data_IF_924299462574
#
_entry.id   IF_924299462574
#
_cell.length_a   1.000
_cell.length_b   1.000
_cell.length_c   1.000
_cell.angle_alpha   90.00
_cell.angle_beta   90.00
_cell.angle_gamma   90.00
#
_symmetry.space_group_name_H-M   'P 1'
#
loop_
_entity.id
_entity.type
_entity.pdbx_description
1 polymer ?
#
# COMPACT_ATOMS: atom_id res chain seq x y z
N UNK A 1 7.68 71.39 2.11
CA UNK A 1 6.51 71.38 2.09
C UNK A 1 6.15 71.13 0.83
N UNK A 2 6.42 70.19 0.47
CA UNK A 2 5.57 69.62 -1.02
C UNK A 2 5.53 68.39 -1.05
N UNK A 3 3.96 67.79 -1.49
CA UNK A 3 3.87 66.66 -1.75
C UNK A 3 4.68 66.04 -3.43
N UNK A 4 4.92 64.70 -2.93
CA UNK A 4 5.45 63.82 -4.36
C UNK A 4 4.16 63.14 -4.12
N UNK A 5 3.51 62.95 -5.27
CA UNK A 5 2.84 61.84 -5.64
C UNK A 5 3.37 60.95 -6.55
N UNK A 6 3.34 59.62 -6.15
CA UNK A 6 4.22 58.35 -6.85
C UNK A 6 2.67 57.72 -7.17
N UNK A 7 2.73 57.59 -9.08
CA UNK A 7 2.07 56.98 -9.45
C UNK A 7 2.15 55.57 -9.24
N UNK A 8 1.50 54.41 -9.24
CA UNK A 8 1.57 53.23 -9.36
C UNK A 8 1.60 52.89 -10.89
N UNK A 9 2.46 52.33 -11.96
CA UNK A 9 2.49 52.03 -12.91
C UNK A 9 1.67 50.74 -13.14
N UNK A 10 0.37 51.14 -13.60
CA UNK A 10 -0.30 49.78 -13.78
C UNK A 10 0.30 49.21 -15.03
N UNK A 11 1.23 47.86 -14.79
CA UNK A 11 1.47 47.09 -16.26
C UNK A 11 -0.22 46.40 -16.55
N UNK A 12 -0.25 46.19 -17.39
CA UNK A 12 -1.54 45.94 -17.99
C UNK A 12 -1.33 44.70 -18.90
N UNK A 13 -1.36 43.13 -18.81
CA UNK A 13 -1.68 42.18 -19.30
C UNK A 13 -2.80 41.54 -19.16
N UNK A 14 -3.69 42.07 -19.94
CA UNK A 14 -5.16 40.84 -20.59
C UNK A 14 -4.86 39.59 -20.46
N UNK A 15 -5.28 38.76 -19.51
CA UNK A 15 -5.68 37.63 -18.96
C UNK A 15 -6.52 37.43 -17.71
N UNK A 16 -7.70 36.74 -17.96
CA UNK A 16 -8.56 36.47 -16.39
C UNK A 16 -7.40 35.82 -15.46
N UNK A 17 -7.23 36.89 -14.44
CA UNK A 17 -6.73 35.91 -13.41
C UNK A 17 -7.44 36.37 -12.09
N UNK A 18 -7.97 35.18 -11.89
CA UNK A 18 -8.69 34.52 -10.58
C UNK A 18 -7.95 35.97 -9.62
N UNK A 19 -8.32 37.35 -8.79
CA UNK A 19 -7.57 37.96 -7.99
C UNK A 19 -7.59 36.89 -6.65
N UNK A 20 -6.46 36.09 -6.24
CA UNK A 20 -6.07 35.74 -5.44
C UNK A 20 -5.89 36.76 -4.41
N UNK A 21 -6.73 37.32 -3.38
CA UNK A 21 -6.50 38.36 -2.00
C UNK A 21 -5.01 37.48 -1.23
N UNK A 22 -4.23 37.56 -1.40
CA UNK A 22 -3.30 37.40 -0.37
C UNK A 22 -3.55 38.48 0.76
N UNK A 23 -3.88 38.46 2.11
CA UNK A 23 -4.18 39.22 3.07
C UNK A 23 -3.17 39.01 4.23
N UNK A 24 -2.02 39.83 4.86
CA UNK A 24 -1.87 39.83 5.48
C UNK A 24 -2.33 40.56 7.33
N UNK A 25 -2.82 40.14 8.41
CA UNK A 25 -3.21 40.86 9.41
C UNK A 25 -1.82 41.28 9.66
N UNK A 26 -1.69 42.45 10.14
CA UNK A 26 -0.39 43.19 11.40
C UNK A 26 -0.90 43.18 12.82
N UNK A 27 -0.69 42.02 13.82
CA UNK A 27 -0.34 41.36 14.56
C UNK A 27 0.73 42.25 15.31
N UNK A 28 1.42 42.54 16.56
CA UNK A 28 2.04 42.99 17.25
C UNK A 28 3.25 42.27 17.62
N UNK A 29 4.87 42.33 17.51
CA UNK A 29 5.97 41.59 18.03
C UNK A 29 5.68 40.26 19.07
N UNK A 30 5.90 39.30 19.04
CA UNK A 30 6.50 38.02 19.82
C UNK A 30 5.70 36.48 19.65
N UNK A 31 4.53 36.74 18.50
CA UNK A 31 3.87 35.56 18.15
C UNK A 31 3.71 35.36 16.50
N UNK A 32 4.43 34.63 15.79
CA UNK A 32 4.01 34.35 14.38
C UNK A 32 2.87 34.05 13.97
N UNK A 33 1.42 34.59 13.66
CA UNK A 33 0.63 34.72 13.05
C UNK A 33 0.59 33.81 12.01
N UNK A 34 -0.79 33.07 11.80
CA UNK A 34 -0.34 32.37 10.56
C UNK A 34 -0.84 32.77 9.72
N UNK A 35 0.31 32.10 8.16
CA UNK A 35 0.38 32.79 7.28
C UNK A 35 -0.37 32.22 6.44
N UNK A 36 -1.57 32.58 5.47
CA UNK A 36 -2.91 32.08 4.66
C UNK A 36 -2.65 30.65 4.35
N UNK A 37 -3.93 30.08 4.65
CA UNK A 37 -4.16 28.59 4.33
C UNK A 37 -3.57 28.52 3.04
N UNK A 38 -3.27 28.89 1.62
CA UNK A 38 -3.10 28.86 0.36
C UNK A 38 -1.59 28.30 0.20
N UNK A 39 -1.28 27.21 0.42
CA UNK A 39 0.14 26.95 -0.06
C UNK A 39 0.61 27.22 -1.40
N UNK A 40 0.29 28.35 -2.20
CA UNK A 40 0.82 28.90 -3.18
C UNK A 40 1.06 30.59 -2.51
N UNK A 41 1.15 31.22 -1.57
CA UNK A 41 1.44 32.33 -0.86
C UNK A 41 2.91 31.89 -0.27
N UNK A 42 3.81 33.00 -0.67
CA UNK A 42 4.88 32.88 0.46
C UNK A 42 5.75 34.27 0.76
N UNK A 43 5.83 34.51 2.11
CA UNK A 43 6.17 35.67 2.77
C UNK A 43 7.81 35.60 2.84
N UNK A 44 8.35 36.90 1.95
CA UNK A 44 10.06 37.21 1.35
C UNK A 44 9.93 38.37 2.63
N UNK A 45 11.52 37.71 3.38
CA UNK A 45 11.78 39.71 4.14
C UNK A 45 13.17 39.65 2.92
N UNK A 46 12.71 41.14 2.80
CA UNK A 46 13.72 42.03 1.59
C UNK A 46 14.71 42.43 2.73
N UNK A 47 15.74 42.35 3.06
CA UNK A 47 17.01 43.18 3.63
C UNK A 47 17.51 44.18 2.98
N UNK A 48 16.79 45.44 3.45
CA UNK A 48 16.67 46.94 3.06
C UNK A 48 16.21 47.39 3.62
N UNK A 49 17.18 47.90 4.95
CA UNK A 49 16.15 48.42 5.92
C UNK A 49 14.37 47.98 6.39
N UNK A 50 14.58 47.32 8.20
CA UNK A 50 14.04 46.93 8.91
C UNK A 50 12.30 47.07 8.85
N UNK A 51 11.60 47.20 7.64
CA UNK A 51 9.97 47.34 7.83
C UNK A 51 9.49 47.64 6.55
N UNK A 52 9.65 46.93 5.72
CA UNK A 52 9.12 46.53 4.16
C UNK A 52 8.64 44.75 3.88
N UNK A 53 7.85 44.60 3.63
CA UNK A 53 7.43 43.46 3.16
C UNK A 53 6.58 43.24 1.99
N UNK A 54 7.31 42.64 0.82
CA UNK A 54 6.54 42.71 -0.28
C UNK A 54 5.51 41.06 -0.39
N UNK A 55 4.55 40.62 -0.76
CA UNK A 55 3.73 39.41 -1.14
C UNK A 55 4.13 39.81 -2.62
N UNK A 56 4.73 38.42 -3.04
CA UNK A 56 4.32 38.16 -4.35
C UNK A 56 4.83 36.75 -4.52
N UNK A 57 4.09 36.47 -5.74
CA UNK A 57 4.44 34.89 -6.71
C UNK A 57 5.40 35.09 -7.23
N UNK A 58 6.68 34.16 -6.39
CA UNK A 58 8.01 33.80 -6.76
C UNK A 58 7.98 32.25 -7.35
N UNK A 59 8.34 31.90 -8.51
CA UNK A 59 8.61 31.12 -9.13
C UNK A 59 10.00 30.36 -9.30
N UNK A 60 10.69 30.08 -8.69
CA UNK A 60 12.48 29.57 -8.59
C UNK A 60 12.13 28.12 -9.46
N UNK A 61 13.42 27.90 -10.54
CA UNK A 61 13.79 27.47 -11.08
C UNK A 61 14.50 26.09 -10.47
N UNK A 62 13.98 24.76 -10.12
CA UNK A 62 14.53 23.86 -9.05
C UNK A 62 15.79 23.90 -8.82
N UNK A 63 16.99 24.17 -10.04
CA UNK A 63 18.69 24.60 -9.96
C UNK A 63 18.93 25.14 -9.10
N UNK A 64 18.05 26.04 -9.00
CA UNK A 64 18.68 27.06 -7.85
C UNK A 64 18.89 26.40 -6.48
N UNK A 65 17.90 25.58 -6.04
CA UNK A 65 18.34 24.80 -4.81
C UNK A 65 19.65 24.21 -4.38
N UNK A 66 20.26 24.54 -3.50
CA UNK A 66 21.36 23.72 -3.13
C UNK A 66 22.00 22.15 -3.33
N UNK A 67 22.43 21.59 -3.60
CA UNK A 67 22.77 19.85 -3.74
C UNK A 67 22.30 19.72 -2.48
N UNK A 68 22.15 18.61 -2.20
CA UNK A 68 21.90 17.86 -0.85
C UNK A 68 23.98 17.88 -0.46
N UNK A 69 24.22 17.67 0.53
CA UNK A 69 25.40 17.57 1.47
C UNK A 69 24.86 16.61 2.39
N UNK A 70 25.50 15.51 2.15
CA UNK A 70 25.97 13.95 2.86
C UNK A 70 26.34 14.63 4.15
N UNK A 71 26.61 14.22 5.38
CA UNK A 71 25.66 13.18 5.59
C UNK A 71 24.18 13.26 6.22
N UNK A 72 23.83 14.60 6.10
CA UNK A 72 22.83 15.07 6.49
C UNK A 72 21.55 15.13 6.05
N UNK A 73 21.35 14.63 4.86
CA UNK A 73 20.37 14.64 4.05
C UNK A 73 19.79 12.77 3.15
N UNK A 74 19.08 12.64 3.62
CA UNK A 74 18.89 11.22 3.84
C UNK A 74 18.48 11.22 2.09
N UNK A 75 19.02 11.90 1.07
CA UNK A 75 18.52 11.86 -0.42
C UNK A 75 19.85 10.99 -0.80
N UNK A 76 19.18 9.93 -2.36
CA UNK A 76 20.54 9.54 -3.18
C UNK A 76 20.86 10.87 -3.87
N UNK A 77 22.05 9.78 -4.64
CA UNK A 77 23.14 10.94 -5.05
C UNK A 77 22.34 10.89 -6.38
N UNK A 78 21.47 10.82 -6.86
CA UNK A 78 20.65 11.58 -7.64
C UNK A 78 19.40 12.16 -7.74
N UNK A 79 19.36 12.64 -6.59
CA UNK A 79 18.23 13.40 -5.93
C UNK A 79 18.59 14.60 -5.75
N UNK A 80 17.63 15.89 -5.65
CA UNK A 80 17.82 16.71 -5.52
C UNK A 80 16.74 17.04 -4.14
N UNK A 81 17.33 17.63 -3.20
CA UNK A 81 17.14 18.21 -1.63
C UNK A 81 16.23 19.17 -1.63
N UNK A 82 15.00 19.28 -1.25
CA UNK A 82 14.40 20.55 -1.37
C UNK A 82 13.68 20.55 0.54
N UNK A 83 14.63 21.29 1.17
CA UNK A 83 13.66 21.73 2.43
C UNK A 83 13.26 22.61 2.69
N UNK A 84 11.72 22.69 2.80
CA UNK A 84 11.18 23.89 3.30
C UNK A 84 11.71 24.61 4.25
N UNK A 85 11.41 26.03 4.12
CA UNK A 85 12.23 26.95 5.10
C UNK A 85 11.66 26.35 6.43
N UNK A 86 10.15 26.38 6.27
CA UNK A 86 9.68 25.82 8.11
C UNK A 86 8.97 24.68 7.93
N UNK A 87 9.36 23.62 7.79
CA UNK A 87 9.00 22.05 8.19
C UNK A 87 10.39 21.44 8.66
N UNK A 88 10.50 21.01 9.95
CA UNK A 88 11.40 20.60 11.12
C UNK A 88 11.40 19.34 10.61
N UNK A 89 10.85 18.91 9.19
CA UNK A 89 10.38 17.00 8.54
C UNK A 89 11.60 16.96 7.80
N UNK A 90 11.94 15.40 7.77
CA UNK A 90 13.17 15.00 6.72
C UNK A 90 12.91 15.68 5.00
N UNK A 91 13.71 15.71 4.80
CA UNK A 91 13.57 16.37 3.02
C UNK A 91 12.82 15.77 2.60
N UNK A 92 12.62 16.86 1.66
CA UNK A 92 11.71 15.76 -0.19
C UNK A 92 12.69 15.52 -1.10
N UNK A 93 12.87 14.49 -1.45
CA UNK A 93 14.37 13.94 -2.36
C UNK A 93 13.51 13.90 -3.97
N UNK A 94 13.82 14.87 -4.62
CA UNK A 94 13.62 14.85 -6.18
C UNK A 94 14.85 14.35 -6.69
N UNK A 95 14.10 13.39 -7.87
CA UNK A 95 14.85 13.05 -9.25
C UNK A 95 15.43 14.26 -10.23
N UNK A 96 16.93 13.95 -10.04
CA UNK A 96 18.01 15.02 -10.64
C UNK A 96 17.43 15.23 -12.20
N UNK A 97 16.79 14.55 -13.03
CA UNK A 97 15.69 14.90 -13.95
C UNK A 97 14.97 16.17 -14.00
N UNK A 98 14.20 16.61 -12.48
CA UNK A 98 13.44 17.84 -12.24
C UNK A 98 14.30 19.13 -12.04
N UNK A 99 15.69 19.08 -12.58
CA UNK A 99 16.48 20.59 -12.03
C UNK A 99 16.39 21.61 -12.74
N UNK A 100 15.47 21.05 -13.87
CA UNK A 100 15.00 22.25 -14.86
C UNK A 100 13.90 22.57 -15.04
N UNK A 101 12.94 22.25 -13.92
CA UNK A 101 11.71 22.34 -13.78
C UNK A 101 11.32 23.66 -13.65
N UNK A 102 10.04 24.56 -13.41
CA UNK A 102 10.31 26.01 -13.18
C UNK A 102 9.01 26.41 -12.00
N UNK A 103 9.06 25.12 -11.38
CA UNK A 103 8.20 25.20 -9.96
C UNK A 103 7.99 23.80 -9.55
N UNK A 104 8.33 23.81 -7.99
CA UNK A 104 8.83 22.48 -7.30
C UNK A 104 7.26 22.83 -5.70
N UNK A 105 6.87 21.51 -5.85
CA UNK A 105 6.59 20.59 -7.01
C UNK A 105 5.77 21.08 -7.96
N UNK A 106 5.56 20.86 -9.22
CA UNK A 106 4.98 20.98 -10.44
C UNK A 106 3.79 21.13 -10.16
N UNK A 107 3.07 22.14 -10.54
CA UNK A 107 1.71 22.55 -10.29
C UNK A 107 0.60 21.94 -11.86
N UNK A 108 -0.22 21.04 -11.33
CA UNK A 108 -0.54 20.11 -12.43
C UNK A 108 -0.57 20.77 -14.00
N UNK A 109 -0.31 20.68 -14.90
CA UNK A 109 -0.54 20.64 -16.32
C UNK A 109 0.07 20.00 -17.25
N UNK A 110 -0.37 18.58 -17.35
CA UNK A 110 0.01 17.82 -18.32
C UNK A 110 -0.36 18.11 -19.48
N UNK A 111 0.84 18.57 -20.36
CA UNK A 111 0.48 18.43 -21.93
C UNK A 111 1.82 17.67 -22.13
N UNK A 112 1.05 16.48 -22.12
CA UNK A 112 2.65 15.75 -22.74
C UNK A 112 1.91 14.42 -23.83
N UNK A 113 3.00 15.19 -24.89
CA UNK A 113 2.58 14.00 -25.97
C UNK A 113 3.59 12.97 -26.34
N UNK A 114 3.38 11.88 -25.81
CA UNK A 114 2.52 10.45 -26.01
C UNK A 114 2.65 9.22 -24.82
N UNK A 115 1.72 8.33 -25.00
CA UNK A 115 0.07 7.93 -25.54
C UNK A 115 -0.37 7.61 -24.16
N UNK A 116 -1.60 8.22 -23.98
CA UNK A 116 -3.10 7.91 -23.23
C UNK A 116 -3.35 7.43 -22.20
N UNK A 117 -3.54 8.10 -20.87
CA UNK A 117 -4.18 7.46 -20.20
C UNK A 117 -4.87 6.16 -20.56
N UNK A 118 -4.21 5.02 -19.54
CA UNK A 118 -4.89 3.55 -19.96
C UNK A 118 -6.28 3.42 -19.05
N UNK A 119 -7.56 3.44 -20.08
CA UNK A 119 -9.02 3.43 -18.99
C UNK A 119 -8.96 1.79 -19.21
N UNK A 120 -8.82 1.10 -17.72
CA UNK A 120 -9.66 -0.12 -17.70
C UNK A 120 -11.03 -0.04 -16.63
N UNK A 121 -11.38 -1.38 -17.56
CA UNK A 121 -12.95 -1.22 -16.79
C UNK A 121 -13.49 -2.38 -16.37
N UNK A 122 -14.64 -2.47 -15.06
CA UNK A 122 -14.55 -3.80 -14.47
C UNK A 122 -16.38 -3.44 -14.08
N UNK A 123 -17.10 -4.54 -14.34
CA UNK A 123 -18.18 -4.17 -14.16
C UNK A 123 -19.06 -5.21 -13.55
N UNK A 124 -19.37 -5.32 -11.61
CA UNK A 124 -20.38 -6.26 -11.72
C UNK A 124 -21.57 -5.79 -11.12
N UNK A 125 -21.86 -6.51 -9.86
CA UNK A 125 -23.29 -6.12 -9.04
C UNK A 125 -23.03 -6.33 -7.71
N UNK A 126 -23.40 -5.84 -6.69
CA UNK A 126 -23.65 -6.49 -5.34
C UNK A 126 -25.03 -6.97 -5.45
N UNK A 127 -25.36 -8.29 -5.02
CA UNK A 127 -25.96 -9.03 -4.37
C UNK A 127 -26.14 -9.59 -3.13
N UNK A 128 -27.25 -10.18 -3.01
CA UNK A 128 -27.43 -10.87 -1.48
C UNK A 128 -26.73 -12.24 -1.50
N UNK A 129 -26.06 -12.78 -2.80
CA UNK A 129 -25.07 -14.05 -2.62
C UNK A 129 -24.09 -13.32 -2.48
N UNK A 130 -23.32 -12.27 -2.64
CA UNK A 130 -21.60 -11.93 -2.64
C UNK A 130 -21.83 -11.86 -0.59
N UNK A 131 -20.74 -12.22 -0.41
CA UNK A 131 -19.96 -12.35 1.15
C UNK A 131 -20.64 -11.22 1.67
N UNK A 132 -20.28 -11.07 3.08
CA UNK A 132 -20.84 -9.85 3.99
C UNK A 132 -19.57 -10.10 5.11
N UNK A 133 -19.21 -8.67 5.23
CA UNK A 133 -17.99 -8.27 6.30
C UNK A 133 -18.24 -6.84 7.23
N UNK A 134 -17.50 -6.82 8.46
CA UNK A 134 -17.76 -5.59 8.89
C UNK A 134 -16.78 -4.57 8.45
N UNK A 135 -16.93 -3.87 8.23
CA UNK A 135 -15.95 -2.66 7.38
C UNK A 135 -15.04 -2.43 7.95
N UNK A 136 -13.71 -1.80 7.91
CA UNK A 136 -12.67 -1.52 8.82
C UNK A 136 -12.90 -0.43 9.40
N UNK A 137 -12.24 0.21 10.64
CA UNK A 137 -12.30 1.14 11.96
C UNK A 137 -13.89 0.99 12.44
N UNK A 138 -15.20 0.31 12.50
CA UNK A 138 -15.90 0.01 13.53
C UNK A 138 -16.87 0.64 12.20
N UNK A 139 -16.96 1.09 10.78
CA UNK A 139 -17.66 1.00 10.05
C UNK A 139 -18.91 -0.21 9.76
N UNK A 140 -19.60 -0.02 8.56
CA UNK A 140 -21.17 -0.50 8.94
C UNK A 140 -20.97 -2.35 9.18
N UNK A 141 -21.42 -2.86 9.94
CA UNK A 141 -21.75 -4.46 9.82
C UNK A 141 -22.43 -5.15 9.28
N UNK A 142 -21.87 -6.59 8.98
CA UNK A 142 -22.60 -7.15 7.46
C UNK A 142 -22.96 -6.41 6.56
N UNK A 143 -22.09 -5.35 5.95
CA UNK A 143 -22.16 -5.22 4.58
C UNK A 143 -21.69 -6.11 3.48
N UNK A 144 -22.40 -5.83 2.04
CA UNK A 144 -22.25 -6.63 1.04
C UNK A 144 -20.91 -6.38 0.01
N UNK A 145 -20.50 -7.28 0.02
CA UNK A 145 -18.71 -6.92 -0.77
C UNK A 145 -18.47 -8.05 -2.06
N UNK A 146 -17.47 -7.04 -2.83
CA UNK A 146 -16.78 -7.64 -4.04
C UNK A 146 -15.73 -7.83 -3.78
N UNK A 147 -14.97 -8.87 -3.66
CA UNK A 147 -13.21 -8.94 -4.16
C UNK A 147 -12.51 -8.98 -4.88
N UNK A 148 -11.61 -7.89 -5.60
CA UNK A 148 -11.03 -8.17 -7.18
C UNK A 148 -10.15 -8.17 -7.14
N UNK A 149 -8.74 -8.99 -7.75
CA UNK A 149 -7.78 -8.88 -8.03
C UNK A 149 -7.50 -7.95 -8.92
N UNK A 150 -6.15 -7.22 -8.66
CA UNK A 150 -5.30 -6.46 -9.78
C UNK A 150 -4.45 -7.18 -9.91
N UNK A 151 -4.35 -7.25 -11.71
CA UNK A 151 -3.16 -7.26 -11.56
C UNK A 151 -2.36 -5.94 -12.51
N UNK A 152 -1.85 -5.44 -12.37
CA UNK A 152 -0.88 -3.99 -12.65
C UNK A 152 0.60 -4.56 -13.60
N UNK A 153 0.04 -4.46 -14.95
CA UNK A 153 1.40 -4.61 -15.74
C UNK A 153 2.54 -3.14 -15.80
N UNK A 154 1.99 -2.65 -15.33
CA UNK A 154 3.28 -1.01 -15.44
C UNK A 154 2.89 -0.28 -13.81
N UNK A 155 4.24 0.05 -13.24
CA UNK A 155 4.26 0.61 -12.25
C UNK A 155 3.63 2.16 -12.46
N UNK A 156 2.98 3.02 -11.31
CA UNK A 156 2.75 4.64 -11.68
C UNK A 156 1.42 4.71 -10.69
N UNK A 157 1.00 5.57 -11.15
CA UNK A 157 -0.13 5.82 -10.33
C UNK A 157 -1.08 6.02 -11.10
N UNK A 158 -2.27 5.34 -10.52
CA UNK A 158 -3.76 5.10 -10.91
C UNK A 158 -4.61 5.51 -10.39
N UNK A 159 -5.35 5.95 -10.50
CA UNK A 159 -6.93 6.55 -9.87
C UNK A 159 -7.72 5.13 -10.69
N UNK A 160 -8.15 4.98 -9.02
CA UNK A 160 -9.72 3.72 -8.91
C UNK A 160 -10.98 4.04 -8.63
N UNK A 161 -11.81 4.26 -9.76
CA UNK A 161 -13.01 5.19 -9.41
C UNK A 161 -14.01 4.54 -9.27
N UNK A 162 -15.13 4.81 -8.72
CA UNK A 162 -16.55 3.36 -8.86
C UNK A 162 -17.34 4.69 -10.00
N UNK A 163 -18.49 4.01 -10.36
CA UNK A 163 -19.79 4.47 -11.18
C UNK A 163 -21.06 3.70 -11.03
N UNK A 164 -21.53 4.15 -10.16
CA UNK A 164 -23.02 3.80 -9.67
C UNK A 164 -23.79 4.25 -9.38
N UNK A 165 -24.84 3.94 -9.01
CA UNK A 165 -26.09 4.27 -8.50
C UNK A 165 -25.84 4.25 -6.79
N UNK A 166 -25.15 3.70 -6.32
CA UNK A 166 -25.06 3.27 -5.17
C UNK A 166 -24.09 4.25 -4.43
N UNK A 167 -23.97 4.71 -3.50
CA UNK A 167 -22.95 5.19 -2.39
C UNK A 167 -21.73 3.59 -1.99
N UNK A 168 -20.79 3.82 -3.06
CA UNK A 168 -20.45 2.99 -2.65
C UNK A 168 -19.13 3.20 -2.16
N UNK A 169 -18.15 2.42 -1.40
CA UNK A 169 -16.84 2.47 -0.45
C UNK A 169 -15.98 1.53 -1.10
N UNK A 170 -14.69 2.02 -1.63
CA UNK A 170 -13.54 1.20 -1.75
C UNK A 170 -12.41 1.07 -0.92
N UNK A 171 -12.25 0.09 -0.94
CA UNK A 171 -10.73 -0.95 0.12
C UNK A 171 -10.18 -0.85 -0.43
N UNK A 172 -8.65 -0.99 -0.67
CA UNK A 172 -7.45 -1.46 -1.71
C UNK A 172 -6.59 -2.19 -0.72
N UNK A 173 -6.30 -3.15 -0.77
CA UNK A 173 -5.31 -4.21 -0.16
C UNK A 173 -3.75 -4.39 -0.87
N UNK A 174 -3.01 -4.59 -0.26
CA UNK A 174 -1.54 -4.59 -0.81
C UNK A 174 -1.98 -6.65 -0.55
N UNK A 175 -1.88 -7.13 -1.84
CA UNK A 175 -1.93 -8.92 -1.72
C UNK A 175 -3.87 -9.23 -1.18
N UNK A 176 -3.68 -10.01 -0.34
CA UNK A 176 -5.27 -10.37 -0.16
C UNK A 176 -6.03 -10.03 1.08
N UNK A 177 -7.25 -9.75 0.56
CA UNK A 177 -8.24 -9.89 1.90
C UNK A 177 -8.66 -10.56 2.67
N UNK A 178 -8.79 -10.07 3.76
CA UNK A 178 -9.74 -11.31 4.91
C UNK A 178 -10.37 -10.46 5.50
N UNK A 179 -12.04 -11.15 4.99
CA UNK A 179 -13.53 -10.32 5.43
C UNK A 179 -13.48 -10.78 7.07
N UNK A 180 -12.44 -11.25 7.61
CA UNK A 180 -12.53 -11.26 9.24
C UNK A 180 -11.45 -10.43 9.67
N UNK A 181 -10.59 -10.08 8.88
CA UNK A 181 -9.31 -9.59 9.34
C UNK A 181 -9.38 -8.25 8.29
N UNK A 182 -10.45 -6.97 8.49
CA UNK A 182 -10.24 -6.09 7.12
C UNK A 182 -9.62 -5.21 7.19
N UNK A 183 -9.13 -5.11 8.24
CA UNK A 183 -7.85 -4.36 8.25
C UNK A 183 -6.51 -4.51 8.08
N UNK A 184 -6.08 -5.96 8.07
CA UNK A 184 -4.90 -6.59 7.51
C UNK A 184 -4.61 -6.71 5.93
N UNK A 185 -3.46 -5.63 5.31
CA UNK A 185 -3.08 -5.21 4.47
C UNK A 185 -3.81 -4.40 3.79
N UNK A 186 -4.66 -3.41 4.24
CA UNK A 186 -5.38 -2.48 3.89
C UNK A 186 -4.20 -0.87 3.40
N UNK A 187 -4.25 -0.36 2.74
CA UNK A 187 -3.68 0.59 2.04
C UNK A 187 -4.26 1.70 1.80
N UNK A 188 -5.41 2.15 1.23
CA UNK A 188 -6.18 3.02 0.96
C UNK A 188 -7.53 2.37 1.09
N UNK A 189 -8.73 3.29 1.22
CA UNK A 189 -9.88 3.26 1.29
C UNK A 189 -10.51 4.72 1.28
N UNK A 190 -11.87 5.18 0.88
CA UNK A 190 -12.56 6.02 0.15
C UNK A 190 -14.27 5.51 -0.04
N UNK A 191 -14.66 6.89 -0.06
CA UNK A 191 -16.23 6.36 -0.01
C UNK A 191 -16.79 7.48 -1.24
N UNK A 192 -16.32 8.85 -1.08
CA UNK A 192 -16.90 10.16 -1.87
C UNK A 192 -15.61 10.64 -2.37
N UNK A 193 -14.57 10.28 -2.22
CA UNK A 193 -13.54 10.90 -3.36
C UNK A 193 -13.86 11.57 -4.80
N UNK A 194 -14.65 10.93 -5.60
CA UNK A 194 -14.97 11.49 -6.87
C UNK A 194 -16.61 11.89 -6.60
N UNK A 195 -16.97 12.40 -5.42
CA UNK A 195 -18.46 13.04 -5.87
C UNK A 195 -19.74 12.09 -5.69
N UNK A 196 -20.78 12.36 -5.28
CA UNK A 196 -22.52 11.41 -5.84
C UNK A 196 -22.01 10.46 -4.86
N UNK A 197 -21.28 10.37 -4.06
CA UNK A 197 -21.37 8.39 -3.20
C UNK A 197 -20.25 7.76 -3.61
N UNK A 198 -19.35 7.95 -4.90
CA UNK A 198 -18.52 7.35 -5.69
C UNK A 198 -17.13 7.42 -4.81
N UNK A 199 -16.33 6.22 -5.00
CA UNK A 199 -15.05 6.25 -4.61
C UNK A 199 -14.06 7.06 -5.41
N UNK A 200 -13.14 7.25 -4.41
CA UNK A 200 -11.92 7.84 -5.99
C UNK A 200 -10.88 7.40 -4.99
N UNK A 201 -9.79 6.32 -5.52
CA UNK A 201 -8.75 5.98 -4.93
C UNK A 201 -7.26 6.60 -5.68
N UNK A 202 -6.75 7.93 -5.45
CA UNK A 202 -5.36 8.13 -6.05
C UNK A 202 -3.93 7.17 -5.79
N UNK A 203 -3.54 6.50 -6.17
CA UNK A 203 -2.12 5.46 -5.62
C UNK A 203 -1.22 5.20 -6.36
N UNK A 204 -0.51 4.64 -6.00
CA UNK A 204 0.91 3.89 -6.42
C UNK A 204 0.83 2.82 -6.76
N UNK A 205 0.82 1.93 -7.49
CA UNK A 205 0.78 0.88 -8.01
C UNK A 205 1.72 0.26 -8.46
N UNK A 206 2.93 -0.83 -8.00
CA UNK A 206 4.13 -1.43 -8.60
C UNK A 206 3.45 -2.92 -9.50
N UNK A 207 4.18 -2.69 -10.56
CA UNK A 207 3.81 -3.95 -11.30
C UNK A 207 4.33 -5.35 -10.92
N UNK A 208 3.91 -6.28 -11.08
CA UNK A 208 3.80 -7.56 -10.82
C UNK A 208 3.49 -8.35 -8.94
N UNK A 209 2.85 -6.44 -8.82
CA UNK A 209 2.33 -6.66 -7.10
C UNK A 209 0.95 -7.28 -7.39
N UNK A 210 0.35 -8.28 -6.40
CA UNK A 210 -0.73 -8.41 -6.48
C UNK A 210 -1.90 -7.18 -5.33
N UNK A 211 -3.01 -6.93 -6.52
CA UNK A 211 -4.02 -5.88 -5.45
C UNK A 211 -4.85 -6.38 -4.78
N UNK A 212 -5.72 -6.42 -4.09
CA UNK A 212 -7.25 -6.68 -4.04
C UNK A 212 -8.05 -5.26 -3.58
N UNK A 213 -8.85 -5.16 -4.73
CA UNK A 213 -10.08 -4.42 -4.57
C UNK A 213 -11.12 -4.41 -3.86
N UNK A 214 -11.79 -4.45 -2.91
CA UNK A 214 -12.81 -4.70 -2.30
C UNK A 214 -13.80 -3.43 -2.73
N UNK A 215 -15.11 -3.14 -3.87
CA UNK A 215 -15.96 -2.63 -3.21
C UNK A 215 -17.00 -3.04 -2.78
N UNK A 216 -17.62 -2.06 -2.07
CA UNK A 216 -18.64 -2.26 -0.76
C UNK A 216 -19.47 -0.91 -0.90
N UNK A 217 -20.73 -0.90 0.04
CA UNK A 217 -21.15 0.22 0.24
C UNK A 217 -21.18 1.07 1.21
N UNK A 218 -21.53 2.15 1.54
CA UNK A 218 -21.77 3.08 2.37
C UNK A 218 -22.64 2.83 3.48
N UNK A 219 -23.75 1.95 3.23
CA UNK A 219 -24.62 1.97 3.94
C UNK A 219 -24.91 0.16 3.67
N UNK A 220 -25.14 -0.75 5.29
CA UNK A 220 -25.56 -1.96 4.85
C UNK A 220 -27.03 -2.22 4.28
N UNK A 221 -26.52 -3.65 3.41
CA UNK A 221 -27.67 -3.82 2.69
C UNK A 221 -28.35 -3.10 1.51
N UNK A 222 -27.20 -2.37 0.72
CA UNK A 222 -27.48 -1.82 -0.08
C UNK A 222 -27.00 -2.86 -0.87
N UNK A 223 -27.56 -3.18 -2.31
CA UNK A 223 -27.00 -3.89 -3.54
C UNK A 223 -27.67 -3.12 -4.84
N UNK A 224 -26.73 -3.46 -5.70
CA UNK A 224 -27.27 -2.92 -6.94
C UNK A 224 -25.95 -3.27 -8.20
N UNK A 225 -25.73 -2.95 -9.52
CA UNK A 225 -24.74 -2.69 -10.01
C UNK A 225 -24.09 -1.66 -10.45
N UNK A 226 -22.50 -1.94 -9.96
CA UNK A 226 -21.43 -0.60 -10.35
C UNK A 226 -20.60 -1.15 -11.31
N UNK A 227 -19.77 -0.45 -11.52
CA UNK A 227 -18.73 -0.21 -12.31
C UNK A 227 -17.39 0.28 -11.77
N UNK A 228 -15.80 -0.12 -11.97
CA UNK A 228 -14.57 0.52 -11.24
C UNK A 228 -14.43 0.59 -12.86
N UNK A 229 -13.77 2.06 -12.63
CA UNK A 229 -12.66 2.74 -13.75
C UNK A 229 -11.03 3.05 -12.80
N UNK A 230 -10.56 2.23 -13.98
CA UNK A 230 -9.00 2.09 -13.83
C UNK A 230 -8.21 3.43 -14.23
N UNK A 231 -8.23 4.16 -13.91
CA UNK A 231 -7.13 5.41 -15.47
C UNK A 231 -5.54 5.33 -14.77
N UNK A 232 -4.54 5.25 -15.58
CA UNK A 232 -3.27 5.22 -15.18
C UNK A 232 -2.55 4.89 -16.30
N UNK A 233 -0.75 4.40 -16.07
CA UNK A 233 -0.01 4.42 -17.39
C UNK A 233 0.13 3.10 -17.95
N UNK A 234 -1.00 2.26 -17.50
CA UNK A 234 -0.69 0.41 -18.61
C UNK A 234 -2.45 0.02 -18.00
N UNK A 235 -2.97 -0.81 -18.69
CA UNK A 235 -4.13 -1.77 -18.29
C UNK A 235 -4.21 -2.56 -16.98
N UNK A 236 -4.83 -2.20 -16.21
CA UNK A 236 -4.88 -3.22 -15.05
C UNK A 236 -6.19 -4.29 -15.54
N UNK A 237 -5.33 -5.25 -15.09
CA UNK A 237 -6.54 -6.80 -15.56
C UNK A 237 -6.92 -7.36 -13.71
N UNK A 238 -8.65 -6.92 -14.47
CA UNK A 238 -9.37 -7.41 -13.42
C UNK A 238 -9.79 -8.77 -13.40
N UNK A 239 -10.11 -9.61 -12.14
CA UNK A 239 -10.45 -10.53 -12.00
C UNK A 239 -10.97 -10.92 -10.33
N UNK A 240 -12.36 -10.90 -10.86
CA UNK A 240 -12.92 -11.57 -9.13
C UNK A 240 -12.67 -12.34 -8.31
N UNK A 241 -12.67 -11.97 -7.32
CA UNK A 241 -12.10 -13.51 -6.50
C UNK A 241 -13.97 -13.70 -5.74
N UNK A 242 -14.14 -15.01 -6.21
CA UNK A 242 -15.42 -15.60 -5.52
C UNK A 242 -15.42 -15.51 -4.14
N UNK A 243 -16.45 -14.81 -3.17
CA UNK A 243 -16.60 -15.00 -1.94
C UNK A 243 -16.40 -16.84 -2.03
N UNK A 244 -15.19 -17.08 -1.06
CA UNK A 244 -15.96 -18.35 -0.57
C UNK A 244 -16.59 -18.91 0.31
N UNK A 245 -17.56 -19.24 -0.32
CA UNK A 245 -18.77 -20.00 0.48
C UNK A 245 -18.62 -20.76 1.35
N UNK A 246 -18.20 -20.22 2.70
CA UNK A 246 -18.38 -21.26 3.58
C UNK A 246 -19.52 -22.21 4.05
N UNK A 247 -20.03 -23.45 3.50
CA UNK A 247 -20.83 -23.85 3.73
C UNK A 247 -20.97 -24.63 5.04
N UNK A 248 -20.93 -23.45 5.91
CA UNK A 248 -20.72 -24.12 7.15
C UNK A 248 -21.55 -24.70 7.53
N UNK A 249 -21.43 -26.75 7.54
CA UNK A 249 -22.53 -27.60 8.22
C UNK A 249 -21.70 -27.52 10.05
N UNK A 250 -22.70 -26.77 10.39
CA UNK A 250 -22.57 -27.02 11.93
C UNK A 250 -23.29 -27.70 12.30
N UNK A 251 -22.35 -28.88 12.69
CA UNK A 251 -22.24 -29.77 13.17
C UNK A 251 -22.06 -30.39 14.79
N UNK A 252 -23.15 -29.21 15.59
CA UNK A 252 -22.86 -28.98 17.44
C UNK A 252 -22.11 -30.61 17.83
N UNK A 253 -20.46 -30.35 18.57
CA UNK A 253 -19.73 -30.91 19.37
C UNK A 253 -20.71 -32.15 20.20
N UNK A 254 -19.67 -33.09 19.85
CA UNK A 254 -19.57 -34.05 21.17
C UNK A 254 -18.09 -34.18 21.47
N UNK A 255 -17.68 -33.32 22.56
CA UNK A 255 -16.32 -33.18 23.13
C UNK A 255 -15.67 -34.54 22.95
N UNK A 256 -14.51 -34.80 21.97
CA UNK A 256 -13.51 -36.21 21.65
C UNK A 256 -12.22 -35.54 21.75
N UNK A 257 -10.90 -35.60 22.14
CA UNK A 257 -9.86 -35.79 22.80
C UNK A 257 -9.40 -34.86 21.40
N UNK A 258 -8.94 -33.53 21.22
CA UNK A 258 -8.28 -33.60 19.75
C UNK A 258 -7.55 -34.46 19.21
N UNK A 259 -7.51 -34.99 17.99
CA UNK A 259 -6.62 -35.80 17.47
C UNK A 259 -5.85 -34.90 16.42
N UNK A 260 -5.09 -34.90 17.29
CA UNK A 260 -3.57 -34.09 16.45
C UNK A 260 -2.60 -34.67 15.17
N UNK A 261 -3.95 -34.49 14.43
CA UNK A 261 -3.09 -35.11 13.01
C UNK A 261 -1.88 -34.36 12.78
N UNK A 262 -0.57 -34.93 13.15
CA UNK A 262 0.86 -33.96 12.37
C UNK A 262 0.87 -34.72 10.93
N UNK A 263 1.09 -33.32 9.85
CA UNK A 263 2.07 -33.56 8.86
C UNK A 263 3.13 -33.17 8.95
N UNK A 264 3.97 -34.46 8.19
CA UNK A 264 5.43 -34.40 8.58
C UNK A 264 6.44 -34.31 6.88
N UNK A 265 6.98 -33.17 6.71
CA UNK A 265 7.62 -32.94 5.26
C UNK A 265 9.24 -33.15 6.20
N UNK A 266 9.96 -33.73 5.27
CA UNK A 266 11.17 -33.60 5.27
C UNK A 266 11.68 -33.29 3.68
N UNK A 267 13.54 -32.72 3.72
CA UNK A 267 13.87 -31.84 2.65
C UNK A 267 15.19 -31.21 3.02
N UNK A 268 15.43 -31.09 1.84
CA UNK A 268 17.15 -30.50 1.52
C UNK A 268 17.07 -29.42 0.90
N UNK A 269 17.46 -28.40 2.08
CA UNK A 269 17.68 -26.98 0.85
C UNK A 269 18.88 -26.52 0.41
N UNK A 270 19.03 -26.50 -0.50
CA UNK A 270 20.41 -26.45 -1.42
C UNK A 270 20.17 -24.89 -2.75
N UNK A 271 21.15 -24.68 -2.62
CA UNK A 271 21.90 -23.39 -3.67
C UNK A 271 20.67 -23.26 -5.08
N UNK A 272 19.70 -24.82 -5.60
CA UNK A 272 19.04 -24.93 -6.64
C UNK A 272 17.70 -24.39 -6.43
N UNK A 273 17.44 -24.09 -5.16
CA UNK A 273 16.40 -23.28 -4.85
C UNK A 273 16.44 -21.83 -5.09
N UNK A 274 15.26 -21.23 -5.58
CA UNK A 274 14.75 -19.85 -5.82
C UNK A 274 15.33 -19.26 -4.39
N UNK A 275 15.42 -18.44 -3.95
CA UNK A 275 15.67 -17.29 -3.25
C UNK A 275 15.12 -15.82 -3.18
N UNK A 276 15.15 -15.06 -1.95
CA UNK A 276 14.63 -13.84 -1.87
C UNK A 276 15.44 -12.96 -1.12
N UNK A 277 15.32 -11.76 -1.25
CA UNK A 277 15.98 -10.65 -0.02
C UNK A 277 14.67 -10.36 1.13
N UNK A 278 15.35 -11.12 2.09
CA UNK A 278 14.43 -10.76 2.99
C UNK A 278 14.38 -9.27 3.91
N UNK A 279 12.61 -8.95 3.78
CA UNK A 279 12.56 -7.67 4.56
C UNK A 279 13.01 -7.72 5.82
N UNK A 280 13.91 -5.88 6.14
CA UNK A 280 14.24 -5.92 7.54
C UNK A 280 15.96 -6.56 7.94
N UNK A 281 15.85 -7.23 6.97
CA UNK A 281 17.52 -8.17 7.73
C UNK A 281 18.62 -7.48 6.45
N UNK A 282 19.66 -8.06 6.55
CA UNK A 282 20.91 -7.46 5.92
C UNK A 282 20.78 -8.15 4.32
N UNK A 283 21.18 -7.26 3.34
CA UNK A 283 21.36 -7.75 1.95
C UNK A 283 21.82 -8.87 2.25
N UNK A 284 21.04 -10.17 1.28
CA UNK A 284 21.25 -12.02 0.93
C UNK A 284 20.32 -12.67 0.37
N UNK A 285 21.14 -13.31 0.02
CA UNK A 285 20.19 -14.72 -0.98
C UNK A 285 19.99 -15.30 -0.12
N UNK A 286 18.53 -15.44 0.20
CA UNK A 286 17.48 -16.35 1.26
C UNK A 286 16.63 -17.08 0.49
N UNK A 287 18.03 -19.04 0.63
CA UNK A 287 16.96 -19.77 -0.35
C UNK A 287 15.75 -20.03 0.64
N UNK A 288 14.60 -20.42 -0.16
CA UNK A 288 13.67 -21.35 -0.20
C UNK A 288 13.36 -22.68 -0.22
N UNK A 289 12.18 -22.96 0.76
CA UNK A 289 11.30 -24.01 -0.22
C UNK A 289 9.74 -23.50 0.24
N UNK A 290 8.88 -23.52 -0.53
CA UNK A 290 7.42 -23.06 -0.63
C UNK A 290 6.33 -24.09 -0.36
N UNK A 291 5.91 -24.20 0.63
CA UNK A 291 4.23 -25.28 0.46
C UNK A 291 2.92 -24.70 0.09
N UNK A 292 2.83 -25.26 -0.52
CA UNK A 292 0.93 -24.48 -0.34
C UNK A 292 0.75 -25.93 0.74
N UNK A 293 -0.09 -25.06 1.53
CA UNK A 293 -0.89 -25.22 2.71
C UNK A 293 -2.35 -25.46 2.75
N UNK A 294 -3.08 -26.30 2.67
CA UNK A 294 -4.63 -26.87 2.86
C UNK A 294 -4.90 -27.36 4.29
N UNK A 295 -5.91 -26.21 5.24
CA UNK A 295 -6.28 -27.13 5.99
C UNK A 295 -7.62 -28.01 5.79
N UNK A 296 -7.73 -29.09 6.88
CA UNK A 296 -9.16 -29.80 6.77
C UNK A 296 -10.69 -28.71 7.25
N UNK A 297 -10.16 -28.47 8.51
CA UNK A 297 -10.60 -27.68 9.41
C UNK A 297 -9.91 -26.60 9.83
N UNK A 298 -10.91 -25.34 10.08
CA UNK A 298 -10.40 -24.32 10.50
C UNK A 298 -10.40 -24.25 12.16
N UNK A 299 -8.97 -23.76 12.14
CA UNK A 299 -8.57 -23.54 13.55
C UNK A 299 -7.18 -23.50 13.80
N UNK A 300 -6.43 -23.42 15.36
CA UNK A 300 -5.15 -23.00 15.51
C UNK A 300 -4.42 -24.02 14.88
N UNK A 301 -3.41 -23.43 13.99
CA UNK A 301 -2.23 -24.14 13.56
C UNK A 301 -0.72 -24.14 13.59
N UNK A 302 -0.13 -25.25 14.17
CA UNK A 302 1.05 -24.77 14.57
C UNK A 302 2.59 -25.58 13.51
N UNK A 303 3.39 -24.79 13.35
CA UNK A 303 4.53 -25.23 12.35
C UNK A 303 5.70 -25.02 12.61
N UNK A 304 6.45 -26.43 12.79
CA UNK A 304 7.63 -26.07 13.31
C UNK A 304 8.55 -26.79 12.28
N UNK A 305 9.75 -26.59 12.60
CA UNK A 305 11.11 -27.08 12.08
C UNK A 305 11.89 -27.82 13.17
N UNK A 306 12.75 -28.46 11.92
CA UNK A 306 14.02 -29.28 12.57
C UNK A 306 15.24 -29.33 11.78
N UNK A 307 16.21 -28.71 12.05
CA UNK A 307 17.40 -28.83 11.16
C UNK A 307 18.71 -28.28 12.33
N UNK A 308 19.74 -28.85 12.06
CA UNK A 308 21.31 -28.42 12.31
C UNK A 308 21.36 -26.63 12.02
N UNK A 309 20.65 -26.00 11.12
CA UNK A 309 20.76 -24.79 10.58
C UNK A 309 19.72 -24.44 11.46
N UNK A 310 20.32 -22.82 11.18
CA UNK A 310 19.39 -21.52 12.23
C UNK A 310 18.13 -21.33 11.35
N UNK A 311 16.82 -21.68 11.16
CA UNK A 311 15.87 -21.48 10.28
C UNK A 311 14.43 -20.86 10.70
N UNK A 312 14.49 -20.26 9.62
CA UNK A 312 13.21 -19.30 9.56
C UNK A 312 12.11 -19.30 8.71
N UNK A 313 10.84 -19.62 9.49
CA UNK A 313 9.18 -19.94 9.02
C UNK A 313 8.68 -18.26 8.41
N UNK A 314 7.63 -18.47 7.48
CA UNK A 314 6.67 -17.58 7.54
C UNK A 314 5.49 -18.28 6.94
N UNK A 315 4.66 -18.13 7.30
CA UNK A 315 2.73 -18.32 7.02
C UNK A 315 2.04 -17.04 6.07
N UNK A 316 1.86 -17.03 5.31
CA UNK A 316 1.43 -16.07 4.10
C UNK A 316 -0.07 -16.47 3.84
N UNK A 317 -1.11 -15.52 3.74
CA UNK A 317 -2.16 -16.20 3.49
C UNK A 317 -2.29 -15.89 2.03
N UNK A 318 -2.74 -16.39 0.93
CA UNK A 318 -2.92 -16.66 0.06
C UNK A 318 -1.60 -16.90 -0.86
N UNK A 319 -1.07 -16.41 -1.74
CA UNK A 319 -0.12 -15.96 -2.06
C UNK A 319 1.59 -15.69 -1.77
N UNK A 320 2.62 -15.88 -1.93
CA UNK A 320 3.51 -15.84 -1.67
C UNK A 320 4.57 -14.97 -2.59
N UNK A 321 4.88 -13.52 -2.47
CA UNK A 321 5.77 -12.69 -3.78
C UNK A 321 7.01 -12.75 -3.08
N UNK A 322 8.00 -13.58 -3.85
CA UNK A 322 9.70 -13.39 -3.21
C UNK A 322 9.63 -11.72 -3.65
N UNK A 323 9.87 -11.21 -4.68
CA UNK A 323 10.15 -9.38 -5.20
C UNK A 323 9.13 -8.72 -4.18
N UNK A 324 8.31 -8.98 -3.26
CA UNK A 324 7.67 -8.47 -1.92
C UNK A 324 7.20 -9.22 -1.22
N UNK A 325 8.09 -9.71 -0.25
CA UNK A 325 7.92 -10.91 0.76
C UNK A 325 7.45 -10.12 1.71
N UNK A 326 7.16 -9.08 1.84
CA UNK A 326 6.80 -8.43 3.52
C UNK A 326 4.74 -8.44 3.07
N UNK A 327 4.53 -8.82 1.67
CA UNK A 327 3.20 -8.79 1.34
C UNK A 327 2.63 -10.43 1.97
N UNK A 328 1.06 -10.32 2.41
CA UNK A 328 0.45 -11.28 3.12
C UNK A 328 0.87 -12.10 3.81
N UNK A 329 1.95 -11.49 4.59
CA UNK A 329 2.61 -12.24 5.99
C UNK A 329 1.57 -12.32 6.76
N UNK A 330 1.01 -13.62 7.17
CA UNK A 330 -0.09 -13.95 8.49
C UNK A 330 1.03 -14.50 9.55
N UNK A 331 2.02 -14.84 9.63
CA UNK A 331 2.52 -15.21 10.47
C UNK A 331 4.06 -15.56 10.25
N UNK A 332 5.22 -15.47 11.21
CA UNK A 332 6.70 -15.43 10.89
C UNK A 332 7.49 -15.50 12.30
N UNK A 333 8.42 -16.41 12.56
CA UNK A 333 9.37 -17.07 13.37
C UNK A 333 10.58 -17.35 12.75
N UNK A 334 11.78 -17.43 14.00
CA UNK A 334 12.97 -17.85 13.86
C UNK A 334 13.40 -19.00 14.69
N UNK A 335 13.10 -18.57 16.29
CA UNK A 335 13.61 -19.25 17.06
C UNK A 335 12.66 -19.79 18.36
N UNK A 336 11.23 -19.85 18.24
CA UNK A 336 10.50 -20.21 18.99
C UNK A 336 10.29 -21.56 19.36
N UNK A 337 10.82 -22.67 18.50
CA UNK A 337 10.97 -23.96 18.91
C UNK A 337 12.04 -24.43 19.59
N UNK A 338 12.92 -23.65 19.74
CA UNK A 338 14.25 -23.78 20.58
C UNK A 338 15.30 -24.08 19.63
N UNK A 339 16.18 -24.28 20.48
CA UNK A 339 17.57 -24.86 19.28
C UNK A 339 17.53 -24.09 17.32
N UNK A 340 17.66 -22.62 17.78
CA UNK A 340 17.42 -21.89 16.63
C UNK A 340 16.50 -22.43 15.17
N UNK A 341 15.43 -23.06 16.16
CA UNK A 341 14.09 -23.55 14.68
C UNK A 341 12.99 -22.84 15.32
N UNK A 342 12.20 -22.63 14.20
CA UNK A 342 10.93 -21.60 13.91
C UNK A 342 10.00 -22.23 14.51
N UNK A 343 9.11 -21.80 15.06
CA UNK A 343 7.79 -22.40 15.99
C UNK A 343 6.54 -21.11 15.42
N UNK A 344 6.02 -21.94 14.16
CA UNK A 344 4.57 -20.07 13.48
C UNK A 344 3.35 -20.62 13.93
N UNK A 345 2.69 -20.26 15.09
CA UNK A 345 1.42 -20.41 15.05
C UNK A 345 0.56 -19.39 14.59
N UNK A 346 -0.80 -19.94 13.90
CA UNK A 346 -1.53 -19.22 13.38
C UNK A 346 -3.20 -20.00 13.03
N UNK A 347 -3.84 -19.23 13.06
CA UNK A 347 -5.31 -19.39 12.84
C UNK A 347 -5.72 -19.62 11.30
N UNK A 348 -6.03 -20.53 10.77
CA UNK A 348 -6.38 -20.84 9.60
C UNK A 348 -7.25 -21.54 8.95
N UNK A 349 -7.83 -20.66 8.10
CA UNK A 349 -9.09 -21.43 7.47
C UNK A 349 -9.25 -22.52 6.63
N UNK A 350 -9.66 -23.27 6.60
CA UNK A 350 -10.35 -24.56 5.65
C UNK A 350 -10.85 -24.29 4.01
N UNK A 351 -11.17 -22.87 3.70
CA UNK A 351 -11.20 -22.36 2.53
C UNK A 351 -10.84 -21.60 2.23
N UNK A 352 -9.52 -21.22 2.49
CA UNK A 352 -8.33 -20.29 2.27
C UNK A 352 -6.46 -21.19 1.99
N UNK A 353 -6.41 -20.94 0.81
CA UNK A 353 -5.33 -21.20 0.45
C UNK A 353 -3.70 -20.18 1.37
N UNK A 354 -3.15 -21.11 2.01
CA UNK A 354 -1.66 -20.21 2.23
C UNK A 354 -0.60 -20.83 2.08
N UNK A 355 0.75 -20.37 2.07
CA UNK A 355 1.77 -20.25 1.46
C UNK A 355 2.74 -20.67 2.69
N UNK A 356 3.23 -21.51 3.19
CA UNK A 356 4.09 -21.92 4.63
C UNK A 356 5.61 -21.98 3.61
N UNK A 357 6.34 -20.91 4.05
CA UNK A 357 7.69 -20.59 3.31
C UNK A 357 9.06 -20.84 4.18
N UNK A 358 9.45 -22.14 4.08
CA UNK A 358 10.88 -22.42 4.67
C UNK A 358 12.27 -22.09 4.60
N UNK A 359 12.74 -21.35 4.86
CA UNK A 359 13.96 -20.97 4.83
C UNK A 359 15.58 -20.72 6.20
N UNK A 360 16.41 -20.30 5.80
CA UNK A 360 17.22 -19.80 7.09
C UNK A 360 17.21 -18.58 7.48
N UNK A 361 18.03 -18.35 8.49
CA UNK A 361 17.57 -17.32 9.14
C UNK A 361 19.07 -16.49 8.61
N UNK A 362 20.24 -17.03 8.27
CA UNK A 362 21.53 -16.40 7.57
C UNK A 362 21.36 -17.05 5.99
N UNK A 363 21.80 -15.83 5.41
CA UNK A 363 22.03 -16.16 3.87
C UNK A 363 22.73 -16.98 3.34
N UNK A 364 22.49 -17.81 2.44
CA UNK A 364 23.43 -18.55 1.41
C UNK A 364 23.55 -19.55 2.82
N UNK A 365 22.72 -20.19 3.54
CA UNK A 365 22.48 -21.50 4.07
C UNK A 365 21.81 -22.58 3.65
N UNK A 366 22.29 -23.84 4.46
CA UNK A 366 21.77 -25.11 3.35
C UNK A 366 22.00 -26.12 3.82
N UNK A 367 21.02 -27.27 3.63
CA UNK A 367 21.11 -28.25 4.51
C UNK A 367 19.62 -28.85 4.61
N UNK A 368 19.74 -30.07 5.68
CA UNK A 368 18.55 -31.01 5.66
C UNK A 368 17.92 -30.43 6.26
N UNK A 369 16.71 -30.51 6.79
CA UNK A 369 15.49 -30.18 7.47
C UNK A 369 14.51 -31.22 7.18
N UNK A 370 13.63 -31.01 8.25
CA UNK A 370 12.10 -31.18 8.38
C UNK A 370 10.81 -29.95 8.85
N UNK A 371 10.12 -30.27 8.69
CA UNK A 371 8.72 -29.15 8.81
C UNK A 371 7.32 -30.23 9.54
N UNK A 372 7.40 -29.77 10.53
CA UNK A 372 6.25 -30.36 11.27
C UNK A 372 4.82 -29.39 11.37
N UNK A 373 3.55 -29.76 10.95
CA UNK A 373 2.32 -29.02 11.52
C UNK A 373 1.72 -30.25 12.15
N UNK A 374 1.08 -29.40 13.25
CA UNK A 374 0.03 -29.68 14.15
C UNK A 374 -1.11 -28.18 14.45
N UNK A 375 -2.36 -29.50 14.29
CA UNK A 375 -3.26 -28.33 14.52
C UNK A 375 -5.12 -29.59 14.39
N UNK A 376 -6.18 -28.69 14.74
CA UNK A 376 -7.26 -29.82 15.26
C UNK A 376 -8.03 -30.68 13.57
N UNK A 377 -7.45 -30.18 12.46
CA UNK A 377 -7.41 -30.97 11.42
C UNK A 377 -6.63 -31.65 10.57
N UNK A 378 -6.61 -32.59 9.88
CA UNK A 378 -5.21 -32.35 8.70
C UNK A 378 -4.98 -31.40 7.76
N UNK A 379 -3.42 -31.38 8.23
CA UNK A 379 -2.78 -30.52 7.16
C UNK A 379 -1.86 -31.18 5.84
N UNK A 380 -2.42 -30.76 4.63
CA UNK A 380 -1.77 -31.01 3.27
C UNK A 380 -0.39 -29.84 3.15
N UNK A 381 0.63 -30.60 3.11
CA UNK A 381 1.42 -29.72 2.60
C UNK A 381 2.76 -30.01 1.56
N UNK A 382 2.11 -29.22 0.53
CA UNK A 382 2.51 -29.60 -0.75
C UNK A 382 3.66 -29.48 -1.61
N UNK A 383 4.61 -29.63 -1.35
CA UNK A 383 5.81 -28.25 -1.84
C UNK A 383 5.74 -28.14 -3.42
N UNK A 384 5.62 -26.31 -3.47
CA UNK A 384 5.42 -25.65 -4.84
C UNK A 384 6.37 -25.08 -5.21
N UNK A 385 6.62 -24.97 -6.39
CA UNK A 385 7.68 -24.03 -7.41
C UNK A 385 6.66 -22.67 -7.65
N UNK A 386 7.25 -21.65 -7.02
CA UNK A 386 6.44 -20.43 -6.69
C UNK A 386 6.81 -19.94 -8.40
N UNK A 387 6.31 -19.96 -9.61
CA UNK A 387 6.44 -19.63 -10.57
C UNK A 387 5.99 -18.37 -11.07
N UNK A 388 6.22 -17.13 -10.92
CA UNK A 388 5.82 -16.05 -11.63
C UNK A 388 5.60 -16.23 -13.70
N UNK A 389 3.79 -15.96 -13.39
CA UNK A 389 3.67 -15.80 -14.93
C UNK A 389 2.99 -14.40 -15.19
#
# INVERSE_FOLDING_TARGET
MFKANVYCLAVALLSLIVSIKCQCQSGNSSQYDQCSQNAQCACLQYSFSSSMYVCGLVSYSCGQFPQCRPPNDACDANEICIRHPRCNSQPVCYPLSMINEQSCPPGTVYQTTEPMQRISNYTSALDSLDGKYTRPNGGAPNTYYEAIQLYVPTSGYYDLTSVSRLDTHGYLYNGTFNPFDPQSNLIAHNDDGAGGGQFKLPVYLQAGIPYTLVVTTHSAGNTGPFSVIAEGPGNIHFSRLNPVTTTTTTTSTTTTSAIIVSAVYNGNLTSSHPFYNRTGGSTGQYYYQAFEIHVSTTGTYTFTSTSNMDTFGYIYQGNFYPFAPQINVHGQDDDSAGSSQFRVTAVLRSDVKYILVYTTYSSNTFGKYSVSAAGPGQVYMNPTSITFT
#
